data_IF_836496436443
#
_entry.id   IF_836496436443
#
_cell.length_a   1.000
_cell.length_b   1.000
_cell.length_c   1.000
_cell.angle_alpha   90.00
_cell.angle_beta   90.00
_cell.angle_gamma   90.00
#
_symmetry.space_group_name_H-M   'P 1'
#
loop_
_entity.id
_entity.type
_entity.pdbx_description
1 polymer ?
#
# COMPACT_ATOMS: atom_id res chain seq x y z
N UNK A 1 18.36 7.57 -12.40
CA UNK A 1 18.90 8.38 -13.82
C UNK A 1 17.38 8.12 -14.81
N UNK A 2 17.66 9.02 -15.26
CA UNK A 2 16.48 8.76 -16.51
C UNK A 2 16.66 8.71 -17.82
N UNK A 3 16.27 7.64 -18.51
CA UNK A 3 16.15 6.80 -19.63
C UNK A 3 15.35 8.30 -20.80
N UNK A 4 15.77 8.57 -21.80
CA UNK A 4 15.19 9.71 -22.95
C UNK A 4 14.83 9.33 -23.71
N UNK A 5 14.02 9.30 -24.17
CA UNK A 5 13.26 8.95 -25.60
C UNK A 5 12.49 10.05 -26.38
N UNK A 6 12.66 10.80 -27.36
CA UNK A 6 12.29 11.29 -28.26
C UNK A 6 11.32 11.33 -29.22
N UNK A 7 10.46 11.58 -29.57
CA UNK A 7 9.55 11.22 -31.01
C UNK A 7 9.08 12.12 -31.38
N UNK A 8 8.54 12.53 -32.24
CA UNK A 8 7.50 13.16 -33.14
C UNK A 8 6.37 13.23 -33.48
N UNK A 9 4.84 13.47 -33.09
CA UNK A 9 3.84 13.02 -33.46
C UNK A 9 2.88 14.06 -33.05
N UNK A 10 1.62 14.13 -34.15
CA UNK A 10 0.90 14.82 -34.31
C UNK A 10 -0.78 14.00 -33.60
N UNK A 11 -0.07 13.36 -32.40
CA UNK A 11 -1.58 12.61 -31.90
C UNK A 11 -2.00 13.16 -30.94
N UNK A 12 -2.61 13.65 -30.10
CA UNK A 12 -3.54 14.22 -29.39
C UNK A 12 -3.62 13.25 -27.85
N UNK A 13 -3.65 12.01 -28.09
CA UNK A 13 -3.57 11.14 -26.64
C UNK A 13 -2.19 9.96 -27.18
N UNK A 14 -1.53 9.70 -26.39
CA UNK A 14 -0.21 8.55 -26.35
C UNK A 14 -0.31 7.96 -25.18
N UNK A 15 0.05 6.31 -25.30
CA UNK A 15 0.17 5.78 -24.88
C UNK A 15 1.31 4.93 -24.57
N UNK A 16 2.02 5.15 -23.44
CA UNK A 16 3.36 5.07 -23.48
C UNK A 16 3.67 3.48 -22.67
N UNK A 17 4.25 2.50 -23.02
CA UNK A 17 4.75 1.24 -22.24
C UNK A 17 6.13 1.53 -22.28
N UNK A 18 6.87 1.12 -21.23
CA UNK A 18 8.48 0.78 -20.95
C UNK A 18 8.57 -0.94 -20.67
N UNK A 19 9.10 -1.21 -21.96
CA UNK A 19 9.47 -2.92 -21.63
C UNK A 19 10.86 -3.24 -22.26
N UNK A 20 11.14 -4.85 -21.92
CA UNK A 20 12.49 -4.98 -22.11
C UNK A 20 12.86 -4.88 -23.76
N UNK A 21 14.16 -4.54 -23.83
CA UNK A 21 14.79 -4.92 -25.30
C UNK A 21 14.32 -5.53 -25.89
N UNK A 22 13.95 -6.42 -26.73
CA UNK A 22 13.35 -7.64 -27.87
C UNK A 22 12.66 -7.65 -28.28
N UNK A 23 12.43 -8.82 -29.30
CA UNK A 23 11.15 -8.90 -29.42
C UNK A 23 10.02 -9.29 -28.75
N UNK A 24 9.81 -10.19 -27.53
CA UNK A 24 9.74 -11.17 -26.63
C UNK A 24 9.10 -9.54 -25.66
N UNK A 25 7.82 -10.02 -25.40
CA UNK A 25 7.12 -8.99 -24.10
C UNK A 25 7.39 -9.86 -22.89
N UNK A 26 8.43 -9.79 -22.54
CA UNK A 26 8.99 -10.83 -21.38
C UNK A 26 8.58 -10.03 -20.04
N UNK A 27 8.85 -8.66 -20.26
CA UNK A 27 8.55 -7.82 -19.37
C UNK A 27 8.05 -6.09 -19.99
N UNK A 28 7.11 -5.82 -19.02
CA UNK A 28 6.80 -4.33 -19.38
C UNK A 28 6.09 -4.03 -17.92
N UNK A 29 6.33 -2.18 -18.07
CA UNK A 29 5.57 -1.75 -17.28
C UNK A 29 4.08 -1.34 -17.47
N UNK A 30 3.39 -1.00 -16.65
CA UNK A 30 1.87 -0.10 -17.14
C UNK A 30 2.03 0.58 -17.86
N UNK A 31 1.09 0.70 -18.67
CA UNK A 31 0.76 1.69 -19.62
C UNK A 31 0.42 2.74 -19.04
N UNK A 32 1.17 4.24 -19.53
CA UNK A 32 1.06 5.21 -19.39
C UNK A 32 0.46 6.29 -20.10
N UNK A 33 -0.87 6.32 -20.19
CA UNK A 33 -1.68 7.41 -21.00
C UNK A 33 -1.81 8.67 -20.80
N UNK A 34 -0.91 9.64 -21.81
CA UNK A 34 -0.81 11.24 -21.75
C UNK A 34 -1.90 11.57 -22.76
N UNK A 35 -2.58 13.16 -22.43
CA UNK A 35 -3.40 13.52 -23.42
C UNK A 35 -2.92 14.76 -23.45
N UNK A 36 -2.63 15.23 -24.58
CA UNK A 36 -1.75 16.98 -24.94
C UNK A 36 -3.33 17.55 -25.12
N UNK A 37 -3.31 18.56 -24.97
CA UNK A 37 -4.34 19.41 -24.64
C UNK A 37 -3.97 20.39 -26.36
N UNK A 38 -2.42 20.47 -25.61
CA UNK A 38 -1.78 21.76 -26.92
C UNK A 38 -1.29 20.87 -27.89
N UNK A 39 -1.42 20.04 -29.01
CA UNK A 39 -0.47 19.36 -29.78
C UNK A 39 0.13 20.14 -30.85
N UNK A 40 0.70 21.60 -30.27
CA UNK A 40 1.18 22.71 -31.28
C UNK A 40 2.40 23.05 -29.79
N UNK A 41 3.22 22.11 -28.96
CA UNK A 41 3.97 22.60 -28.03
C UNK A 41 4.91 21.29 -28.05
N UNK A 42 6.00 21.17 -27.92
CA UNK A 42 6.93 20.49 -27.81
C UNK A 42 6.85 19.89 -25.45
N UNK A 43 6.54 18.89 -25.76
CA UNK A 43 5.96 18.83 -24.19
C UNK A 43 6.55 17.20 -23.42
N UNK A 44 7.84 17.83 -22.24
CA UNK A 44 8.14 16.38 -21.57
C UNK A 44 7.39 15.81 -21.29
N UNK A 45 7.47 14.67 -21.08
CA UNK A 45 6.20 13.43 -20.40
C UNK A 45 7.37 12.95 -19.49
N UNK A 46 7.26 12.40 -17.93
CA UNK A 46 7.97 12.16 -17.38
C UNK A 46 7.10 10.84 -16.75
N UNK A 47 7.30 9.61 -16.52
CA UNK A 47 6.89 8.14 -16.26
C UNK A 47 8.03 7.24 -15.86
N UNK A 48 7.12 6.67 -14.26
CA UNK A 48 8.23 6.15 -13.61
C UNK A 48 7.73 4.48 -13.59
N UNK A 49 8.91 3.96 -13.49
CA UNK A 49 8.53 2.42 -13.37
C UNK A 49 7.76 1.92 -12.30
N UNK A 50 6.39 1.03 -12.18
CA UNK A 50 5.15 1.27 -11.40
C UNK A 50 4.47 2.07 -11.50
N UNK A 51 4.47 3.36 -11.70
CA UNK A 51 3.57 4.44 -12.09
C UNK A 51 3.14 4.13 -13.32
N UNK A 52 1.27 5.01 -13.72
CA UNK A 52 0.35 5.06 -14.70
C UNK A 52 0.35 6.32 -14.77
N UNK A 53 0.42 6.96 -13.96
CA UNK A 53 0.56 8.50 -13.96
C UNK A 53 1.27 8.94 -15.22
N UNK A 54 1.02 9.98 -16.01
CA UNK A 54 2.35 11.25 -17.10
C UNK A 54 2.21 12.29 -16.07
N UNK A 55 3.51 12.68 -16.08
CA UNK A 55 3.68 13.74 -15.28
C UNK A 55 4.38 14.68 -16.37
N UNK A 56 3.78 15.71 -16.46
CA UNK A 56 4.47 16.92 -17.24
C UNK A 56 5.48 18.06 -16.95
N UNK A 57 5.86 17.78 -15.59
CA UNK A 57 7.20 18.73 -14.90
C UNK A 57 7.68 17.20 -13.98
N UNK A 58 9.11 17.33 -13.72
CA UNK A 58 9.71 16.20 -13.14
C UNK A 58 9.36 16.00 -12.42
N UNK A 59 8.19 14.96 -11.75
CA UNK A 59 7.46 14.39 -10.39
C UNK A 59 8.80 14.65 -9.08
N UNK A 60 8.07 15.11 -7.93
CA UNK A 60 8.91 14.18 -6.66
C UNK A 60 9.03 12.56 -6.87
N UNK A 61 10.02 12.29 -7.51
CA UNK A 61 10.23 10.67 -7.24
C UNK A 61 10.29 10.23 -5.98
N UNK A 62 10.06 10.90 -4.72
CA UNK A 62 9.85 10.41 -3.11
C UNK A 62 8.26 10.15 -3.47
N UNK A 63 6.99 10.85 -3.99
CA UNK A 63 5.91 10.54 -3.99
C UNK A 63 5.40 9.26 -4.78
N UNK A 64 5.91 9.57 -6.24
CA UNK A 64 6.00 9.08 -7.59
C UNK A 64 6.71 7.30 -7.01
N UNK A 65 7.49 7.29 -6.21
CA UNK A 65 7.75 5.92 -6.21
C UNK A 65 7.66 5.07 -4.93
N UNK A 66 6.52 5.85 -4.22
CA UNK A 66 5.95 5.55 -3.08
C UNK A 66 4.46 4.69 -3.38
N UNK A 67 4.63 3.31 -2.75
CA UNK A 67 3.53 2.34 -3.37
C UNK A 67 2.00 3.12 -2.60
N UNK A 68 1.04 3.16 -3.47
CA UNK A 68 0.08 3.90 -2.71
C UNK A 68 -1.12 2.22 -2.56
N UNK A 69 -1.39 2.45 -1.64
CA UNK A 69 -2.54 0.57 -0.98
C UNK A 69 -3.70 1.36 -0.53
N UNK A 70 -5.13 0.69 -1.04
CA UNK A 70 -6.51 0.65 -0.04
C UNK A 70 -6.24 -0.60 0.72
N UNK A 71 -5.84 -1.05 2.10
CA UNK A 71 -6.10 -2.33 2.77
C UNK A 71 -7.40 -2.73 2.54
N UNK A 72 -8.38 -3.96 1.91
CA UNK A 72 -9.02 -4.23 2.76
C UNK A 72 -9.08 -5.56 3.44
N UNK A 73 -9.65 -5.07 4.55
CA UNK A 73 -9.73 -6.63 5.82
C UNK A 73 -11.19 -6.87 5.41
N UNK A 74 -11.24 -8.40 4.87
CA UNK A 74 -12.66 -8.90 5.21
C UNK A 74 -13.15 -9.73 6.28
N UNK A 75 -13.94 -9.70 6.92
CA UNK A 75 -14.07 -10.43 8.28
C UNK A 75 -15.43 -11.33 7.64
N UNK A 76 -15.64 -12.75 7.51
CA UNK A 76 -16.49 -13.38 7.20
C UNK A 76 -17.06 -14.89 8.57
N UNK A 77 -17.60 -14.74 8.53
CA UNK A 77 -18.48 -15.09 9.38
C UNK A 77 -18.26 -17.22 9.73
N UNK A 78 -18.01 -17.46 8.81
CA UNK A 78 -17.67 -18.94 8.57
C UNK A 78 -16.20 -18.90 8.27
N UNK A 79 -15.26 -18.05 8.40
CA UNK A 79 -13.47 -17.95 7.90
C UNK A 79 -13.54 -19.05 6.53
N UNK A 80 -14.51 -18.80 5.74
CA UNK A 80 -14.04 -19.50 4.53
C UNK A 80 -13.84 -17.82 3.37
N UNK A 81 -12.78 -18.14 2.89
CA UNK A 81 -12.15 -17.15 1.47
C UNK A 81 -11.92 -17.60 0.64
N UNK A 82 -12.20 -19.41 0.73
CA UNK A 82 -11.83 -19.25 -1.05
C UNK A 82 -12.77 -18.65 -2.23
N UNK A 83 -12.42 -18.58 -3.20
CA UNK A 83 -13.07 -18.00 -4.37
C UNK A 83 -13.17 -16.13 -4.25
N UNK A 84 -13.06 -16.06 -2.69
CA UNK A 84 -13.20 -14.59 -2.33
C UNK A 84 -12.44 -13.41 -2.70
N UNK A 85 -12.35 -12.39 -3.64
CA UNK A 85 -11.42 -11.18 -3.84
C UNK A 85 -12.07 -10.11 -4.50
N UNK A 86 -11.38 -8.98 -4.19
CA UNK A 86 -11.61 -7.43 -4.56
C UNK A 86 -11.93 -7.37 -5.87
N UNK A 87 -12.98 -6.95 -6.62
CA UNK A 87 -13.22 -6.74 -8.07
C UNK A 87 -12.81 -4.84 -7.88
N UNK A 88 -12.08 -4.33 -8.24
CA UNK A 88 -12.11 -2.86 -8.88
C UNK A 88 -11.57 -2.40 -10.09
N UNK A 89 -12.47 -1.41 -10.66
CA UNK A 89 -12.00 -1.09 -11.87
C UNK A 89 -11.32 0.55 -11.63
N UNK A 90 -11.23 0.71 -11.32
CA UNK A 90 -10.67 2.76 -10.98
C UNK A 90 -9.01 2.65 -10.05
N UNK A 91 -8.60 1.48 -9.89
CA UNK A 91 -7.24 1.31 -9.42
C UNK A 91 -6.22 1.76 -10.04
N UNK A 92 -6.49 1.96 -11.66
CA UNK A 92 -4.84 2.21 -11.87
C UNK A 92 -4.06 1.09 -12.11
N UNK A 93 -4.52 0.11 -11.26
CA UNK A 93 -3.93 -1.27 -11.36
C UNK A 93 -4.72 -2.64 -11.50
N UNK A 94 -3.98 -3.71 -11.25
CA UNK A 94 -4.89 -5.02 -11.32
C UNK A 94 -6.76 -4.35 -10.67
N UNK A 95 -7.12 -5.00 -11.12
CA UNK A 95 -8.52 -4.92 -11.58
C UNK A 95 -9.10 -6.13 -10.01
N UNK A 96 -8.22 -7.31 -10.05
CA UNK A 96 -8.86 -8.49 -9.56
C UNK A 96 -7.92 -8.98 -8.36
N UNK A 97 -8.23 -8.55 -6.99
CA UNK A 97 -6.95 -8.65 -5.99
C UNK A 97 -7.67 -9.67 -5.21
N UNK A 98 -6.41 -10.37 -4.76
CA UNK A 98 -6.80 -11.78 -3.61
C UNK A 98 -6.44 -11.35 -2.17
N UNK A 99 -7.49 -12.20 -1.52
CA UNK A 99 -7.28 -12.17 -0.53
C UNK A 99 -5.91 -12.92 0.02
N UNK A 100 -5.25 -12.21 1.68
CA UNK A 100 -3.90 -12.78 1.95
C UNK A 100 -4.03 -12.79 3.28
N UNK A 101 -4.17 -14.02 4.18
CA UNK A 101 -3.68 -14.58 5.48
C UNK A 101 -2.85 -14.02 6.00
N UNK A 102 -2.82 -12.95 6.99
CA UNK A 102 -2.29 -12.39 7.81
C UNK A 102 -2.50 -12.25 9.16
N UNK A 103 -1.65 -13.22 10.31
CA UNK A 103 -1.71 -13.10 11.91
C UNK A 103 -3.19 -13.62 11.50
N UNK A 104 -4.02 -14.09 11.04
CA UNK A 104 -5.72 -14.58 11.29
C UNK A 104 -6.54 -13.29 10.08
N UNK A 105 -5.87 -12.34 9.95
CA UNK A 105 -6.66 -11.34 9.31
C UNK A 105 -6.73 -11.73 7.86
N UNK A 106 -7.33 -11.47 6.96
CA UNK A 106 -7.50 -11.49 5.63
C UNK A 106 -7.55 -10.25 4.96
N UNK A 107 -6.63 -9.98 3.97
CA UNK A 107 -6.26 -8.87 3.89
C UNK A 107 -6.17 -8.57 1.84
N UNK A 108 -7.10 -7.74 1.30
CA UNK A 108 -6.52 -7.27 0.15
C UNK A 108 -5.87 -6.23 0.02
N UNK A 109 -4.56 -6.31 -0.50
CA UNK A 109 -3.71 -4.89 -0.66
C UNK A 109 -4.06 -4.29 -1.82
N UNK A 110 -5.16 -3.64 -2.11
CA UNK A 110 -5.64 -3.15 -3.94
C UNK A 110 -4.03 -1.78 -3.34
N UNK A 111 -3.40 -2.13 -5.05
CA UNK A 111 -2.46 -0.94 -4.94
C UNK A 111 -3.44 0.12 -5.72
N UNK A 112 -2.85 0.93 -5.79
CA UNK A 112 -3.87 2.12 -6.27
C UNK A 112 -2.40 3.56 -6.65
N UNK A 113 -3.25 3.76 -8.29
CA UNK A 113 -1.92 5.25 -8.76
C UNK A 113 -1.86 6.28 -7.44
N UNK A 114 -1.05 6.92 -7.61
CA UNK A 114 -0.98 8.25 -6.36
C UNK A 114 -1.68 9.30 -6.88
N UNK A 115 -1.98 8.98 -8.50
CA UNK A 115 -3.04 10.77 -8.83
C UNK A 115 -4.95 10.11 -8.09
N UNK A 116 -5.07 9.05 -7.80
CA UNK A 116 -6.16 8.67 -7.19
C UNK A 116 -6.76 9.70 -5.97
N UNK A 117 -8.12 9.73 -5.43
CA UNK A 117 -8.56 10.44 -4.32
C UNK A 117 -9.43 9.11 -3.46
N UNK A 118 -9.83 8.49 -4.87
CA UNK A 118 -10.71 7.23 -4.31
C UNK A 118 -10.39 6.13 -5.06
N UNK A 119 -10.84 4.86 -4.42
CA UNK A 119 -10.63 3.83 -5.30
C UNK A 119 -12.99 3.13 -5.48
N UNK A 120 -12.98 2.53 -5.94
CA UNK A 120 -14.58 2.12 -6.50
C UNK A 120 -14.33 0.60 -6.48
N UNK A 121 -14.65 -0.70 -5.86
CA UNK A 121 -14.57 -1.95 -5.81
C UNK A 121 -15.89 -2.55 -5.15
N UNK A 122 -16.04 -3.75 -5.45
CA UNK A 122 -16.89 -4.47 -4.81
C UNK A 122 -16.35 -6.15 -4.14
N UNK A 123 -17.01 -6.86 -3.42
CA UNK A 123 -16.65 -7.89 -2.62
C UNK A 123 -17.15 -8.97 -3.78
N UNK A 124 -16.49 -9.62 -4.60
CA UNK A 124 -16.83 -10.48 -5.30
C UNK A 124 -16.39 -12.13 -5.31
N UNK A 125 -17.28 -13.20 -5.26
CA UNK A 125 -16.73 -14.79 -5.27
C UNK A 125 -16.73 -14.82 -6.74
N UNK A 126 -15.74 -15.66 -7.02
CA UNK A 126 -15.30 -16.32 -8.64
C UNK A 126 -14.57 -16.52 -8.17
N UNK A 127 -14.00 -18.56 -8.85
CA UNK A 127 -13.49 -19.63 -8.84
C UNK A 127 -12.14 -18.96 -10.18
N UNK A 128 -12.86 -18.53 -11.31
CA UNK A 128 -11.88 -17.92 -11.95
C UNK A 128 -11.86 -16.12 -12.05
N UNK A 129 -10.80 -15.36 -12.59
CA UNK A 129 -10.64 -14.44 -12.32
C UNK A 129 -11.54 -13.51 -13.26
N UNK A 130 -12.15 -13.91 -14.26
CA UNK A 130 -13.15 -13.74 -15.01
C UNK A 130 -15.05 -14.30 -15.53
N UNK A 131 -15.60 -14.56 -14.01
CA UNK A 131 -15.95 -14.70 -14.06
C UNK A 131 -17.32 -14.64 -12.43
N UNK A 132 -18.40 -14.09 -12.53
CA UNK A 132 -18.70 -13.51 -11.61
C UNK A 132 -20.17 -14.45 -10.75
N UNK A 133 -19.80 -15.05 -9.58
CA UNK A 133 -20.54 -16.12 -9.35
C UNK A 133 -21.38 -14.85 -8.15
N UNK A 134 -21.15 -14.42 -7.00
CA UNK A 134 -21.50 -13.52 -6.60
C UNK A 134 -21.08 -12.32 -5.89
N UNK A 135 -21.75 -11.62 -5.16
CA UNK A 135 -21.34 -10.74 -4.48
C UNK A 135 -21.43 -10.12 -3.00
N UNK A 136 -20.44 -10.31 -1.93
CA UNK A 136 -21.61 -9.47 -0.90
C UNK A 136 -21.60 -8.13 -0.79
N UNK A 137 -23.19 -7.41 -0.92
CA UNK A 137 -22.91 -6.36 -1.20
C UNK A 137 -23.24 -5.77 -2.40
N UNK A 138 -23.09 -4.15 -2.59
CA UNK A 138 -22.94 -3.62 -3.38
C UNK A 138 -21.69 -3.14 -4.07
N UNK A 139 -21.77 -2.00 -4.92
CA UNK A 139 -20.60 -0.88 -4.97
C UNK A 139 -19.99 -0.32 -3.81
N UNK A 140 -18.85 -0.21 -3.77
CA UNK A 140 -18.40 0.60 -2.54
C UNK A 140 -17.08 1.06 -2.94
N UNK A 141 -17.11 2.84 -2.39
CA UNK A 141 -16.21 3.57 -2.88
C UNK A 141 -15.60 3.90 -1.16
N UNK A 142 -14.04 3.86 -1.41
CA UNK A 142 -13.33 4.57 -0.63
C UNK A 142 -12.37 5.38 -1.01
N UNK A 143 -12.64 6.71 -0.14
CA UNK A 143 -11.57 7.68 -0.34
C UNK A 143 -10.07 7.98 0.25
N UNK A 144 -9.36 8.14 -0.39
CA UNK A 144 -7.80 8.07 0.04
C UNK A 144 -7.84 9.62 0.23
N UNK A 145 -7.15 9.97 1.60
CA UNK A 145 -6.67 11.53 2.17
C UNK A 145 -5.68 11.47 1.40
N UNK A 146 -5.55 12.79 1.37
CA UNK A 146 -4.58 13.70 0.53
C UNK A 146 -3.06 13.21 1.75
N UNK A 147 -1.90 13.09 0.70
CA UNK A 147 -0.74 12.38 1.23
C UNK A 147 -0.55 11.58 2.13
N UNK A 148 -1.92 10.78 1.80
CA UNK A 148 -1.74 9.26 2.31
C UNK A 148 -1.53 8.12 1.71
N UNK A 149 -0.53 7.65 2.00
CA UNK A 149 -0.01 6.06 1.18
C UNK A 149 -0.73 4.98 1.63
N UNK A 150 -1.13 4.85 2.50
CA UNK A 150 -2.10 3.73 3.00
C UNK A 150 -3.56 4.33 3.72
N UNK A 151 -4.10 3.85 3.19
CA UNK A 151 -5.73 3.78 4.02
C UNK A 151 -6.59 2.11 4.42
N UNK A 152 -7.01 1.94 4.96
CA UNK A 152 -7.66 0.54 5.66
C UNK A 152 -8.66 0.70 5.69
N UNK A 153 -9.45 0.14 5.23
CA UNK A 153 -11.16 -0.48 5.52
C UNK A 153 -11.06 -1.83 6.05
N UNK A 154 -11.78 -1.70 7.26
CA UNK A 154 -12.72 -3.58 7.63
C UNK A 154 -14.11 -3.73 7.00
N UNK A 155 -14.27 -4.74 6.13
CA UNK A 155 -15.40 -5.09 5.59
C UNK A 155 -15.86 -6.37 6.13
N UNK A 156 -17.28 -6.06 6.83
CA UNK A 156 -17.59 -7.54 7.05
C UNK A 156 -18.83 -7.87 6.55
N UNK A 157 -19.34 -9.41 6.08
CA UNK A 157 -19.85 -10.48 5.43
C UNK A 157 -21.33 -9.66 5.75
N UNK A 158 -22.05 -9.15 4.66
CA UNK A 158 -23.71 -8.40 4.89
C UNK A 158 -23.67 -7.33 5.75
N UNK A 159 -22.61 -6.57 6.34
CA UNK A 159 -22.28 -5.13 6.71
C UNK A 159 -21.73 -4.19 5.87
N UNK A 160 -20.82 -4.26 4.90
CA UNK A 160 -20.24 -3.92 4.02
C UNK A 160 -19.23 -3.09 5.26
N UNK A 161 -18.54 -1.98 4.81
CA UNK A 161 -17.19 -1.15 5.15
C UNK A 161 -17.90 -0.69 6.69
N UNK A 162 -17.33 -1.47 7.79
CA UNK A 162 -17.46 -0.76 9.39
C UNK A 162 -16.57 -0.41 10.14
N UNK A 163 -15.30 -0.18 9.54
CA UNK A 163 -14.49 0.31 9.77
C UNK A 163 -13.52 1.53 8.59
N UNK A 164 -13.05 2.60 8.98
CA UNK A 164 -12.40 3.27 8.02
C UNK A 164 -11.00 4.00 8.89
N UNK A 165 -9.97 3.57 8.00
CA UNK A 165 -8.86 4.22 8.76
C UNK A 165 -7.80 4.94 7.63
N UNK A 166 -8.29 5.92 7.58
CA UNK A 166 -7.22 6.80 6.87
C UNK A 166 -5.53 7.17 6.71
N UNK A 167 -5.61 7.16 7.95
CA UNK A 167 -4.41 7.50 8.36
C UNK A 167 -2.72 6.31 8.45
N UNK A 168 -3.80 5.64 8.93
CA UNK A 168 -2.74 4.19 9.05
C UNK A 168 -1.76 4.09 7.88
N UNK A 169 -0.32 4.58 8.54
CA UNK A 169 0.69 4.23 7.94
C UNK A 169 2.02 3.48 9.24
N UNK A 170 2.39 2.03 8.63
CA UNK A 170 3.11 1.71 9.72
C UNK A 170 4.29 1.96 9.66
N UNK A 171 4.87 3.11 8.45
CA UNK A 171 6.18 3.59 8.52
C UNK A 171 6.15 4.83 7.93
N UNK A 172 7.15 5.81 7.91
CA UNK A 172 7.38 7.11 6.80
C UNK A 172 8.38 7.22 6.53
N UNK A 173 8.77 7.77 5.25
CA UNK A 173 10.14 7.99 4.75
C UNK A 173 10.91 9.35 4.56
N UNK A 174 11.60 9.69 6.02
CA UNK A 174 11.90 11.19 5.31
C UNK A 174 13.21 10.89 4.95
N UNK A 175 13.25 11.12 3.48
CA UNK A 175 14.39 10.80 2.26
C UNK A 175 15.14 12.29 2.37
N UNK A 176 14.70 13.67 2.91
CA UNK A 176 15.65 14.50 2.64
C UNK A 176 16.44 14.70 3.83
N UNK A 177 16.23 13.99 5.04
CA UNK A 177 17.14 14.10 6.57
C UNK A 177 17.45 12.24 6.09
N UNK A 178 17.69 11.33 5.79
CA UNK A 178 17.93 10.12 5.56
C UNK A 178 17.53 9.33 6.85
N UNK A 179 16.40 9.61 7.28
CA UNK A 179 15.46 8.68 8.75
C UNK A 179 14.15 8.10 7.87
N UNK A 180 13.89 7.21 8.59
CA UNK A 180 12.45 6.54 8.58
C UNK A 180 11.74 6.87 10.14
N UNK A 181 10.29 6.74 10.18
CA UNK A 181 9.73 6.98 11.11
C UNK A 181 8.70 5.31 11.21
N UNK A 182 8.95 4.92 12.17
CA UNK A 182 8.06 3.50 12.15
C UNK A 182 6.76 3.67 13.35
N UNK A 183 5.27 3.07 13.12
CA UNK A 183 4.60 3.46 13.73
C UNK A 183 3.74 1.93 14.00
N UNK A 184 3.07 2.06 15.18
CA UNK A 184 2.67 0.63 15.69
C UNK A 184 1.22 1.30 16.34
N UNK A 185 -0.33 0.40 15.81
CA UNK A 185 -1.21 0.57 16.11
C UNK A 185 -2.36 -0.99 16.01
N UNK A 186 -2.48 -1.05 17.47
CA UNK A 186 -3.40 -1.86 17.17
C UNK A 186 -5.16 -1.23 17.00
N UNK A 187 -5.73 -2.08 15.76
CA UNK A 187 -6.88 -1.64 15.36
C UNK A 187 -8.48 -1.59 15.76
N UNK A 188 -8.17 -2.70 17.25
CA UNK A 188 -9.51 -3.33 17.82
C UNK A 188 -8.98 -2.66 19.08
N UNK A 189 -7.59 -2.34 19.74
CA UNK A 189 -8.08 -1.39 21.11
C UNK A 189 -8.23 0.06 20.30
N UNK A 190 -7.87 0.72 19.10
CA UNK A 190 -7.97 2.00 18.68
C UNK A 190 -9.05 2.55 18.43
N UNK A 191 -10.11 1.35 17.77
CA UNK A 191 -11.72 1.30 17.99
C UNK A 191 -12.41 1.35 19.05
N UNK A 192 -12.24 0.58 20.25
CA UNK A 192 -12.40 1.05 21.64
C UNK A 192 -11.84 2.56 22.63
N UNK A 193 -10.84 2.92 21.57
CA UNK A 193 -10.66 3.94 22.29
C UNK A 193 -9.10 3.78 23.74
N UNK A 194 -8.84 2.59 23.31
CA UNK A 194 -7.95 1.96 24.08
C UNK A 194 -6.36 1.26 23.94
N UNK A 195 -5.67 2.08 22.47
CA UNK A 195 -4.72 1.66 21.82
C UNK A 195 -3.32 2.10 22.47
N UNK A 196 -3.54 3.07 24.05
CA UNK A 196 -2.33 3.15 24.86
C UNK A 196 -2.92 2.29 26.34
N UNK A 197 -3.38 1.54 26.09
CA UNK A 197 -3.42 0.67 27.04
C UNK A 197 -2.48 -0.84 27.23
N UNK A 198 -1.85 -1.25 26.08
CA UNK A 198 -0.58 -1.83 25.87
C UNK A 198 0.75 -1.56 26.23
N UNK A 199 1.12 -2.07 27.18
CA UNK A 199 2.18 -2.04 28.59
C UNK A 199 4.06 -1.87 27.34
N UNK A 200 4.12 -2.28 26.48
CA UNK A 200 4.83 -1.55 25.70
C UNK A 200 5.30 -2.07 24.23
N UNK A 201 5.70 -1.33 23.54
CA UNK A 201 5.82 -2.03 21.91
C UNK A 201 7.14 -1.39 21.32
N UNK A 202 8.09 -2.69 20.79
CA UNK A 202 9.02 -2.78 20.64
C UNK A 202 9.46 -2.59 18.80
N UNK A 203 10.38 -1.79 18.07
CA UNK A 203 9.75 -2.46 16.49
C UNK A 203 11.50 -3.08 16.20
N UNK A 204 11.85 -3.86 15.54
CA UNK A 204 12.93 -4.42 15.18
C UNK A 204 13.04 -4.02 14.09
N UNK A 205 14.49 -3.32 13.43
CA UNK A 205 14.25 -2.68 12.22
C UNK A 205 15.75 -3.18 11.53
N UNK A 206 15.61 -4.06 10.86
CA UNK A 206 16.78 -4.47 10.31
C UNK A 206 17.76 -5.43 11.48
N UNK A 207 17.62 -6.10 12.09
CA UNK A 207 18.04 -6.77 13.35
C UNK A 207 18.25 -5.68 14.63
N UNK A 208 18.33 -4.47 14.19
CA UNK A 208 18.08 -3.86 15.81
C UNK A 208 16.72 -3.03 16.25
N UNK A 209 16.57 -4.04 17.66
CA UNK A 209 15.57 -3.43 18.06
C UNK A 209 15.43 -1.98 19.18
N UNK A 210 14.29 -1.16 18.80
CA UNK A 210 14.34 0.06 19.34
C UNK A 210 12.87 -0.08 20.08
N UNK A 211 13.13 0.82 21.51
CA UNK A 211 11.44 0.80 21.94
C UNK A 211 11.04 1.78 21.54
N UNK A 212 10.00 1.91 21.28
CA UNK A 212 8.43 2.61 20.81
C UNK A 212 7.78 3.24 22.02
N UNK A 213 7.40 4.84 21.90
CA UNK A 213 6.55 5.85 22.66
C UNK A 213 5.34 5.87 21.88
N UNK A 214 4.17 5.75 23.26
CA UNK A 214 3.09 5.57 22.93
C UNK A 214 2.67 7.94 22.64
N UNK A 215 2.12 8.23 21.62
CA UNK A 215 1.81 9.34 21.43
C UNK A 215 0.44 9.42 21.11
N UNK A 216 -0.05 9.75 22.08
CA UNK A 216 -1.66 10.06 22.88
C UNK A 216 -2.61 10.67 21.92
N UNK A 217 -1.69 11.77 21.25
CA UNK A 217 -2.79 12.64 20.39
C UNK A 217 -2.74 11.94 18.54
N UNK A 218 -1.77 11.16 18.57
CA UNK A 218 -2.23 9.95 17.18
C UNK A 218 -2.65 8.35 17.33
N UNK A 219 -2.27 8.64 18.84
CA UNK A 219 -3.21 6.97 19.05
C UNK A 219 -2.19 5.69 18.77
N UNK A 220 -0.99 6.21 18.77
CA UNK A 220 0.48 5.22 18.20
C UNK A 220 1.51 5.07 18.85
N UNK A 221 1.81 4.16 18.39
CA UNK A 221 3.40 3.75 19.31
C UNK A 221 4.58 4.13 17.86
N UNK A 222 5.24 5.14 18.14
CA UNK A 222 5.88 5.83 17.61
C UNK A 222 7.66 5.68 18.03
N UNK A 223 8.33 5.42 17.01
CA UNK A 223 9.77 5.64 16.73
C UNK A 223 10.22 5.81 15.77
N UNK A 224 10.51 7.35 16.09
CA UNK A 224 11.22 8.60 14.66
C UNK A 224 12.54 7.91 14.69
N UNK A 225 12.89 8.82 13.75
CA UNK A 225 14.29 9.21 13.19
C UNK A 225 15.54 7.87 13.12
N UNK A 226 15.17 7.27 12.96
CA UNK A 226 15.84 5.81 12.61
C UNK A 226 16.34 5.96 11.17
N UNK A 227 17.73 6.00 11.48
CA UNK A 227 18.66 5.81 10.34
C UNK A 227 18.02 4.83 9.01
N UNK A 228 17.93 5.98 7.72
CA UNK A 228 17.63 4.96 6.58
C UNK A 228 18.96 5.23 5.45
N UNK A 229 19.31 4.24 5.22
CA UNK A 229 19.62 3.49 4.47
C UNK A 229 18.99 3.39 2.84
N UNK A 230 20.11 2.93 1.79
CA UNK A 230 19.87 2.66 0.34
C UNK A 230 19.47 0.86 0.64
N UNK A 231 18.43 0.45 0.20
CA UNK A 231 18.40 -1.19 0.22
C UNK A 231 16.47 -1.72 0.14
N UNK A 232 16.77 -2.51 0.51
CA UNK A 232 15.79 -3.83 0.95
C UNK A 232 15.94 -3.16 2.52
N UNK A 233 14.36 -3.34 3.26
CA UNK A 233 14.34 -3.19 4.80
C UNK A 233 13.43 -3.85 5.16
N UNK A 234 13.83 -4.49 6.64
CA UNK A 234 12.74 -5.70 6.83
C UNK A 234 12.77 -4.82 8.51
N UNK A 235 11.16 -5.04 8.86
CA UNK A 235 11.04 -5.08 10.77
C UNK A 235 9.80 -5.81 10.98
N UNK A 236 9.69 -5.55 11.80
CA UNK A 236 8.23 -6.24 12.67
C UNK A 236 8.41 -5.38 14.28
N UNK A 237 7.05 -5.70 14.90
CA UNK A 237 6.74 -5.28 15.96
C UNK A 237 6.99 -6.74 16.79
N UNK A 238 7.33 -6.26 18.23
CA UNK A 238 7.13 -7.00 19.36
C UNK A 238 6.00 -6.39 20.62
N UNK A 239 5.52 -6.97 20.83
CA UNK A 239 3.92 -6.38 21.47
C UNK A 239 4.08 -6.76 22.64
N UNK A 240 3.59 -6.25 24.27
CA UNK A 240 3.34 -7.09 25.14
C UNK A 240 1.98 -6.04 25.75
N UNK A 241 0.75 -6.94 25.58
CA UNK A 241 -0.45 -5.82 26.06
C UNK A 241 -0.67 -5.93 27.27
N UNK A 242 -0.12 -6.50 27.90
CA UNK A 242 -0.16 -6.48 29.60
C UNK A 242 1.61 -6.42 30.12
N UNK A 243 1.61 -5.84 31.48
CA UNK A 243 2.48 -5.89 32.08
C UNK A 243 3.19 -7.41 32.09
N UNK A 244 2.60 -8.29 32.39
CA UNK A 244 3.18 -9.92 32.82
C UNK A 244 2.34 -10.84 31.97
N UNK A 245 2.03 -10.15 30.30
CA UNK A 245 1.73 -10.93 29.47
C UNK A 245 2.97 -11.08 28.38
N UNK A 246 3.36 -12.43 27.85
CA UNK A 246 3.67 -12.95 27.05
C UNK A 246 4.57 -11.49 25.64
N UNK A 247 5.69 -11.52 25.24
CA UNK A 247 5.64 -10.49 24.16
C UNK A 247 4.97 -11.50 22.80
N UNK A 248 4.47 -10.54 22.07
CA UNK A 248 3.54 -11.37 20.59
C UNK A 248 4.52 -10.72 19.62
N UNK A 249 4.96 -11.33 18.54
CA UNK A 249 5.42 -10.78 17.57
C UNK A 249 4.06 -10.33 16.58
N UNK A 250 3.95 -9.01 15.77
CA UNK A 250 3.04 -8.51 14.75
C UNK A 250 3.98 -7.73 13.56
N UNK A 251 3.50 -8.47 12.79
CA UNK A 251 3.71 -7.48 11.51
C UNK A 251 2.72 -6.63 11.10
N UNK A 252 3.83 -5.42 10.64
CA UNK A 252 2.72 -4.22 9.97
C UNK A 252 1.75 -4.55 9.36
N UNK A 253 0.13 -4.79 9.88
CA UNK A 253 -1.05 -5.13 8.83
C UNK A 253 -1.33 -3.91 7.97
N UNK A 254 -0.72 -2.28 7.86
CA UNK A 254 -0.93 -1.90 6.72
C UNK A 254 0.64 -1.83 5.80
N UNK A 255 1.02 -3.04 5.76
CA UNK A 255 2.21 -2.78 4.87
C UNK A 255 1.77 -4.04 4.14
N UNK A 256 1.49 -3.61 3.06
CA UNK A 256 1.15 -5.08 1.82
C UNK A 256 2.31 -5.55 1.05
N UNK A 257 3.59 -5.38 1.47
CA UNK A 257 4.93 -6.21 0.95
C UNK A 257 5.32 -6.58 2.29
N UNK A 258 4.89 -8.19 2.23
CA UNK A 258 5.89 -8.92 3.40
C UNK A 258 6.35 -9.48 2.50
N UNK A 259 7.33 -10.14 3.63
CA UNK A 259 8.08 -11.86 3.00
C UNK A 259 7.42 -12.69 4.05
N UNK A 260 7.09 -13.85 3.34
CA UNK A 260 6.73 -15.41 3.56
C UNK A 260 7.74 -16.08 4.30
N UNK A 261 8.29 -15.55 5.47
CA UNK A 261 9.50 -16.75 6.48
C UNK A 261 8.97 -17.90 7.15
N UNK A 262 9.41 -18.45 7.40
CA UNK A 262 9.18 -19.25 9.03
C UNK A 262 9.36 -18.54 9.93
N UNK A 263 7.90 -18.31 10.22
CA UNK A 263 7.55 -17.28 11.28
C UNK A 263 8.89 -16.42 12.36
N UNK A 264 7.76 -15.09 11.84
CA UNK A 264 6.36 -14.85 11.80
C UNK A 264 6.68 -14.45 10.41
N UNK A 265 7.93 -13.91 9.45
CA UNK A 265 8.06 -13.16 8.66
C UNK A 265 8.62 -11.67 8.94
N UNK A 266 8.37 -10.78 7.96
CA UNK A 266 9.10 -9.63 7.91
C UNK A 266 7.74 -8.49 6.97
N UNK A 267 7.82 -7.41 7.36
CA UNK A 267 6.80 -6.20 6.67
C UNK A 267 8.49 -5.51 6.30
N UNK A 268 8.18 -4.99 4.71
CA UNK A 268 9.20 -4.95 3.88
C UNK A 268 8.91 -3.29 3.40
N UNK A 269 9.78 -3.12 3.12
CA UNK A 269 10.14 -1.84 2.18
C UNK A 269 10.97 -1.70 1.58
N UNK A 270 10.84 -1.01 0.38
CA UNK A 270 12.59 -0.68 -0.38
C UNK A 270 12.96 1.25 -0.43
N UNK A 271 13.72 1.48 -0.21
CA UNK A 271 14.44 3.13 -0.11
C UNK A 271 15.83 2.88 -1.23
N UNK A 272 15.42 3.71 -2.42
CA UNK A 272 16.82 3.84 -3.18
C UNK A 272 16.86 5.43 -3.47
N UNK A 273 18.35 6.26 -3.31
CA UNK A 273 17.96 7.35 -3.85
C UNK A 273 18.65 7.60 -5.47
N UNK A 274 17.20 8.52 -5.84
CA UNK A 274 17.61 8.96 -7.16
C UNK A 274 18.58 10.06 -7.54
N UNK A 275 20.13 9.64 -8.23
CA UNK A 275 20.81 10.47 -8.45
C UNK A 275 20.21 11.53 -9.99
#
# INVERSE_FOLDING_TARGET
TWLTYTWTTSLDNISIIAKNPGSEWTWQAATVNYKNADAAEDVDVYVIHGDTTAYTTIPDIKEATQKHYVLVEYRRNNADYDGWNIYTWDSGYDDTVKFVENQGSWIAPVRVSSSKESISFCMRHSTDDNEWESKDGGDHMVKIAAGQRMTKVVFEEGKGIVSYYPDNQGYELDTKNGKVNLYYRDDDLYAENKAGEIASVKVVYDDNEYEMTYNANTQRWEKTDVVLTEGEHHYYYKVKAAKDSEEVIKLDLFNANKEAGDNPGYSIFEYYKFN
#
